data_IF_172966493003
#
_entry.id   IF_172966493003
#
_cell.length_a   1.000
_cell.length_b   1.000
_cell.length_c   1.000
_cell.angle_alpha   90.00
_cell.angle_beta   90.00
_cell.angle_gamma   90.00
#
_symmetry.space_group_name_H-M   'P 1'
#
loop_
_entity.id
_entity.type
_entity.pdbx_description
1 polymer ?
#
# COMPACT_ATOMS: atom_id res chain seq x y z
N UNK A 1 60.26 40.61 -5.04
CA UNK A 1 59.08 40.18 -3.76
C UNK A 1 58.03 40.42 -4.74
N UNK A 2 57.41 39.06 -5.59
CA UNK A 2 56.41 39.10 -6.28
C UNK A 2 55.42 38.61 -5.62
N UNK A 3 54.73 39.18 -5.52
CA UNK A 3 52.94 38.70 -4.78
C UNK A 3 52.37 38.22 -5.79
N UNK A 4 51.97 36.56 -5.81
CA UNK A 4 51.36 35.85 -7.13
C UNK A 4 49.63 36.18 -6.12
N UNK A 5 48.85 36.84 -6.63
CA UNK A 5 47.58 37.34 -6.51
C UNK A 5 47.38 36.69 -7.71
N UNK A 6 46.62 35.51 -7.79
CA UNK A 6 45.35 34.96 -8.60
C UNK A 6 44.91 33.52 -8.92
N UNK A 7 44.68 33.39 -7.33
CA UNK A 7 43.94 32.16 -6.96
C UNK A 7 42.18 32.80 -7.43
N UNK A 8 41.79 33.03 -8.48
CA UNK A 8 40.44 33.38 -8.88
C UNK A 8 39.34 32.53 -8.76
N UNK A 9 38.41 33.00 -7.82
CA UNK A 9 37.14 31.92 -7.66
C UNK A 9 36.55 31.52 -9.07
N UNK A 10 36.65 32.06 -9.87
CA UNK A 10 36.53 31.25 -11.40
C UNK A 10 36.58 29.35 -11.56
N UNK A 11 37.57 29.24 -10.73
CA UNK A 11 38.02 28.11 -11.08
C UNK A 11 36.92 26.88 -10.68
N UNK A 12 36.41 27.04 -9.33
CA UNK A 12 35.49 26.70 -8.54
C UNK A 12 34.03 25.66 -9.86
N UNK A 13 33.79 26.71 -10.84
CA UNK A 13 32.81 26.22 -11.58
C UNK A 13 33.14 25.19 -12.40
N UNK A 14 34.14 24.74 -12.82
CA UNK A 14 35.05 23.89 -13.89
C UNK A 14 34.39 22.40 -13.76
N UNK A 15 33.88 21.85 -12.63
CA UNK A 15 33.45 20.47 -12.38
C UNK A 15 32.25 20.57 -12.28
N UNK A 16 31.27 19.53 -12.54
CA UNK A 16 30.16 19.33 -12.18
C UNK A 16 29.93 19.11 -10.83
N UNK A 17 28.98 19.58 -9.68
CA UNK A 17 29.02 19.00 -8.40
C UNK A 17 28.49 17.47 -8.83
N UNK A 18 29.16 17.04 -7.67
CA UNK A 18 28.92 15.46 -7.68
C UNK A 18 27.39 15.25 -7.58
N UNK A 19 27.00 14.23 -8.17
CA UNK A 19 25.15 14.16 -7.74
C UNK A 19 25.50 14.18 -6.55
N UNK A 20 23.69 15.04 -6.23
CA UNK A 20 23.49 14.89 -5.07
C UNK A 20 22.55 13.15 -4.42
N UNK A 21 23.53 12.37 -3.53
CA UNK A 21 23.13 11.10 -3.15
C UNK A 21 22.54 11.41 -1.91
N UNK A 22 21.13 11.06 -1.89
CA UNK A 22 20.87 11.48 -0.60
C UNK A 22 20.76 10.37 0.14
N UNK A 23 22.02 10.24 1.09
CA UNK A 23 22.59 9.16 2.22
C UNK A 23 21.94 9.92 3.61
N UNK A 24 21.08 9.02 4.47
CA UNK A 24 20.99 9.30 5.80
C UNK A 24 21.70 8.71 6.68
N UNK A 25 23.03 8.55 6.11
CA UNK A 25 24.09 8.16 7.10
C UNK A 25 24.55 6.44 6.97
N UNK A 26 23.70 5.82 5.41
CA UNK A 26 23.78 4.54 5.29
C UNK A 26 24.81 4.15 4.45
N UNK A 27 25.53 3.32 4.61
CA UNK A 27 26.51 2.53 3.72
C UNK A 27 25.63 2.28 2.47
N UNK A 28 26.17 1.96 1.28
CA UNK A 28 25.26 1.87 -0.05
C UNK A 28 24.54 0.19 -0.13
N UNK A 29 24.92 -0.66 0.51
CA UNK A 29 24.44 -2.21 0.94
C UNK A 29 23.19 -1.87 1.27
N UNK A 30 23.04 -1.28 2.96
CA UNK A 30 22.46 -0.50 4.03
C UNK A 30 21.13 0.21 3.06
N UNK A 31 21.56 1.26 2.20
CA UNK A 31 20.34 1.71 1.72
C UNK A 31 19.53 0.59 0.63
N UNK A 32 20.88 -0.25 0.07
CA UNK A 32 19.65 -1.02 -0.84
C UNK A 32 18.68 -2.13 -0.35
N UNK A 33 19.30 -2.54 0.80
CA UNK A 33 18.28 -3.56 1.33
C UNK A 33 17.27 -2.70 2.38
N UNK A 34 17.27 -1.24 3.07
CA UNK A 34 16.69 -0.21 3.68
C UNK A 34 15.65 -0.51 2.37
N UNK A 35 16.08 -0.04 0.83
CA UNK A 35 14.94 0.26 -0.13
C UNK A 35 14.47 -0.61 -0.86
N UNK A 36 14.09 -1.92 0.24
CA UNK A 36 12.74 -3.11 -0.31
C UNK A 36 11.81 -2.18 0.89
N UNK A 37 11.54 -1.13 -0.42
CA UNK A 37 9.67 -0.75 0.55
C UNK A 37 8.76 -1.62 0.45
N UNK A 38 8.74 -2.74 2.00
CA UNK A 38 7.72 -2.92 2.00
C UNK A 38 7.17 -2.96 3.36
N UNK A 39 5.30 -3.30 3.04
CA UNK A 39 4.50 -3.40 4.17
C UNK A 39 4.87 -4.19 4.90
N UNK A 40 5.05 -3.65 6.28
CA UNK A 40 5.03 -3.71 7.55
C UNK A 40 3.75 -4.10 8.40
N UNK A 41 2.80 -2.82 8.45
CA UNK A 41 1.57 -3.16 9.11
C UNK A 41 0.29 -2.46 7.79
N UNK A 42 -0.71 -3.43 8.29
CA UNK A 42 -2.05 -2.61 7.82
C UNK A 42 -2.77 -2.79 8.38
N UNK A 43 -3.99 -1.71 8.28
CA UNK A 43 -4.88 -1.49 9.32
C UNK A 43 -6.21 -1.30 8.49
N UNK A 44 -7.17 -2.07 8.72
CA UNK A 44 -8.67 -1.58 8.16
C UNK A 44 -9.75 -0.77 9.40
N UNK A 45 -9.67 0.59 9.16
CA UNK A 45 -9.82 1.31 9.68
C UNK A 45 -12.03 1.80 9.66
N UNK A 46 -11.96 2.78 9.75
CA UNK A 46 -13.60 3.27 9.92
C UNK A 46 -14.51 3.12 8.15
N UNK A 47 -15.23 2.76 7.95
CA UNK A 47 -16.15 2.79 6.81
C UNK A 47 -16.79 4.02 6.84
N UNK A 48 -17.01 4.61 5.78
CA UNK A 48 -17.90 5.62 4.51
C UNK A 48 -18.88 5.47 4.28
N UNK A 49 -19.92 5.87 4.33
CA UNK A 49 -20.99 5.74 3.68
C UNK A 49 -21.27 6.68 2.62
N UNK A 50 -21.01 6.83 1.50
CA UNK A 50 -20.98 7.75 0.23
C UNK A 50 -22.50 7.58 -0.22
N UNK A 51 -22.89 8.63 -0.43
CA UNK A 51 -24.74 8.79 -0.55
C UNK A 51 -24.66 9.82 -1.58
N UNK A 52 -24.91 10.09 -2.62
CA UNK A 52 -24.97 11.28 -3.56
C UNK A 52 -26.95 11.06 -3.85
N UNK A 53 -27.18 12.46 -4.48
CA UNK A 53 -28.23 12.72 -4.78
C UNK A 53 -28.75 11.85 -5.87
N UNK A 54 -27.93 10.95 -6.51
CA UNK A 54 -28.16 10.59 -8.06
C UNK A 54 -27.09 9.12 -7.44
N UNK A 55 -28.04 8.04 -7.41
CA UNK A 55 -27.65 6.76 -7.60
C UNK A 55 -27.47 6.04 -6.48
N UNK A 56 -26.93 4.55 -6.30
CA UNK A 56 -26.88 4.00 -4.86
C UNK A 56 -25.70 4.21 -4.27
N UNK A 57 -26.55 4.67 -3.14
CA UNK A 57 -25.40 4.48 -1.61
C UNK A 57 -24.65 2.86 -1.46
N UNK A 58 -22.93 3.46 -0.97
CA UNK A 58 -22.16 2.18 -1.14
C UNK A 58 -21.34 2.62 0.01
N UNK A 59 -20.70 1.65 0.50
CA UNK A 59 -19.28 1.85 1.65
C UNK A 59 -18.22 1.49 0.52
N UNK A 60 -16.95 2.83 1.46
CA UNK A 60 -16.04 2.49 1.83
C UNK A 60 -15.23 2.03 3.18
N UNK A 61 -14.01 1.73 2.72
CA UNK A 61 -13.55 1.40 3.98
C UNK A 61 -12.06 1.69 3.66
N UNK A 62 -11.55 2.57 4.50
CA UNK A 62 -10.43 2.99 4.91
C UNK A 62 -9.37 2.22 5.43
N UNK A 63 -8.32 1.74 4.91
CA UNK A 63 -7.05 1.05 4.63
C UNK A 63 -5.69 1.89 5.03
N UNK A 64 -4.80 2.03 6.25
CA UNK A 64 -3.87 2.14 6.38
C UNK A 64 -3.20 0.69 6.43
N UNK A 65 -1.85 1.31 5.37
CA UNK A 65 -0.90 0.59 4.61
C UNK A 65 0.36 1.52 5.43
N UNK A 66 1.34 0.86 6.10
CA UNK A 66 2.89 1.39 6.98
C UNK A 66 3.83 0.50 6.08
N UNK A 67 4.65 1.14 5.16
CA UNK A 67 5.92 0.86 4.80
C UNK A 67 7.03 0.70 5.59
N UNK A 68 7.96 -0.41 5.88
CA UNK A 68 9.41 -0.37 6.69
C UNK A 68 9.22 0.11 8.07
N UNK A 69 8.03 0.34 8.61
CA UNK A 69 7.45 0.28 10.34
C UNK A 69 7.81 2.13 10.57
N UNK A 70 7.71 2.77 9.49
CA UNK A 70 7.77 4.24 9.55
C UNK A 70 6.41 4.83 9.37
N UNK A 71 6.02 5.37 10.53
CA UNK A 71 4.44 5.86 10.75
C UNK A 71 4.23 7.20 9.55
N UNK A 72 5.57 7.48 9.22
CA UNK A 72 5.29 8.83 8.44
C UNK A 72 5.48 8.04 7.36
N UNK A 73 5.54 6.67 6.96
CA UNK A 73 5.94 6.64 5.04
C UNK A 73 4.58 5.70 5.54
N UNK A 74 2.95 6.13 5.44
CA UNK A 74 1.81 5.65 5.07
C UNK A 74 1.04 5.90 4.09
N UNK A 75 0.76 5.04 3.60
CA UNK A 75 -0.27 4.94 2.40
C UNK A 75 -1.91 4.57 3.10
N UNK A 76 -2.98 6.08 2.41
CA UNK A 76 -4.09 5.26 2.94
C UNK A 76 -4.44 5.52 1.38
N UNK A 77 -5.48 4.28 1.36
CA UNK A 77 -6.50 3.85 0.65
C UNK A 77 -8.02 3.83 1.06
N UNK A 78 -8.83 4.32 0.04
CA UNK A 78 -10.32 4.08 0.26
C UNK A 78 -10.72 3.32 -0.66
N UNK A 79 -11.25 2.06 -0.56
CA UNK A 79 -12.15 0.84 -1.24
C UNK A 79 -13.10 0.24 -1.02
N UNK A 80 -13.92 0.04 -1.80
CA UNK A 80 -15.25 -0.30 -1.78
C UNK A 80 -14.90 -2.19 -1.93
N UNK A 81 -15.84 -3.26 -1.19
CA UNK A 81 -15.64 -4.34 -0.94
C UNK A 81 -15.26 -4.97 -2.13
N UNK A 82 -16.14 -4.43 -3.16
CA UNK A 82 -16.00 -5.48 -4.57
C UNK A 82 -14.58 -5.24 -5.20
N UNK A 83 -13.87 -4.16 -4.97
CA UNK A 83 -12.46 -3.80 -5.36
C UNK A 83 -11.48 -4.72 -4.60
N UNK A 84 -12.00 -5.31 -3.31
CA UNK A 84 -11.06 -6.58 -2.59
C UNK A 84 -11.55 -7.05 -3.11
N UNK A 85 -12.34 -7.67 -3.73
CA UNK A 85 -12.99 -8.94 -3.94
C UNK A 85 -12.32 -9.09 -5.30
N UNK A 86 -12.37 -8.04 -5.80
CA UNK A 86 -11.66 -8.63 -7.38
C UNK A 86 -10.57 -8.65 -7.46
N UNK A 87 -9.51 -8.13 -6.23
CA UNK A 87 -8.28 -8.92 -6.12
C UNK A 87 -8.06 -9.46 -5.79
N UNK A 88 -8.35 -10.67 -4.78
CA UNK A 88 -9.03 -11.74 -4.59
C UNK A 88 -8.61 -12.54 -5.76
N UNK A 89 -9.90 -12.55 -6.82
CA UNK A 89 -10.10 -13.51 -8.45
C UNK A 89 -8.72 -13.23 -8.92
N UNK A 90 -8.22 -11.84 -8.99
CA UNK A 90 -7.15 -11.53 -9.50
C UNK A 90 -5.40 -12.77 -9.12
N UNK A 91 -5.60 -12.44 -8.09
CA UNK A 91 -4.81 -13.76 -7.72
C UNK A 91 -5.27 -14.91 -7.34
N UNK A 92 -6.47 -15.41 -7.38
CA UNK A 92 -6.94 -16.70 -7.16
C UNK A 92 -6.14 -17.07 -8.68
N UNK A 93 -6.80 -16.10 -9.91
CA UNK A 93 -6.45 -16.55 -11.46
C UNK A 93 -4.90 -16.37 -11.77
N UNK A 94 -4.18 -15.63 -11.19
CA UNK A 94 -2.72 -15.53 -11.38
C UNK A 94 -1.90 -16.71 -10.83
N UNK A 95 -2.32 -17.19 -9.52
CA UNK A 95 -1.59 -18.80 -8.58
C UNK A 95 -2.62 -19.74 -8.88
N UNK A 96 -3.46 -20.05 -10.01
CA UNK A 96 -4.28 -20.97 -10.22
C UNK A 96 -3.51 -22.65 -10.35
N UNK A 97 -2.36 -22.53 -11.10
CA UNK A 97 -1.37 -23.55 -11.20
C UNK A 97 -0.32 -23.72 -9.73
N UNK A 98 -0.45 -22.44 -8.73
CA UNK A 98 0.49 -22.68 -7.76
C UNK A 98 -0.01 -23.63 -6.56
N UNK A 99 0.43 -24.88 -6.26
CA UNK A 99 0.02 -25.45 -4.78
C UNK A 99 0.34 -25.34 -3.70
N UNK A 100 1.40 -24.51 -3.68
CA UNK A 100 2.03 -23.87 -2.05
C UNK A 100 1.37 -22.56 -1.84
N UNK A 101 0.73 -21.66 -2.77
CA UNK A 101 0.19 -20.28 -2.64
C UNK A 101 -1.56 -20.73 -2.00
N UNK A 102 -1.37 -20.47 -0.42
CA UNK A 102 -3.11 -20.46 0.02
C UNK A 102 -3.71 -18.88 -0.16
N UNK A 103 -4.59 -18.68 -1.03
CA UNK A 103 -5.22 -17.62 -1.00
C UNK A 103 -6.31 -17.34 0.04
N UNK A 104 -6.38 -16.24 1.26
CA UNK A 104 -7.29 -16.19 2.11
C UNK A 104 -8.81 -15.88 1.18
N UNK A 105 -9.60 -16.31 2.61
CA UNK A 105 -11.01 -16.46 1.90
C UNK A 105 -11.71 -14.74 2.27
N UNK A 106 -12.49 -14.41 1.69
CA UNK A 106 -12.68 -12.86 1.95
C UNK A 106 -14.21 -13.51 2.57
N UNK A 107 -14.40 -12.32 3.59
CA UNK A 107 -16.19 -12.60 4.28
C UNK A 107 -17.35 -12.45 2.54
N UNK A 108 -18.50 -13.16 3.53
CA UNK A 108 -19.09 -13.68 1.84
C UNK A 108 -19.70 -12.08 1.47
N UNK A 109 -20.15 -12.34 0.27
CA UNK A 109 -21.22 -11.33 -0.28
C UNK A 109 -22.66 -11.34 0.00
N UNK A 110 -23.36 -10.55 0.87
CA UNK A 110 -23.91 -10.45 1.28
C UNK A 110 -24.79 -9.81 0.83
N UNK A 111 -25.11 -10.68 -0.26
CA UNK A 111 -26.47 -10.12 -1.39
C UNK A 111 -27.96 -10.24 -1.22
N UNK A 112 -28.16 -10.71 0.18
CA UNK A 112 -29.93 -11.28 0.68
C UNK A 112 -30.06 -11.03 2.19
N UNK A 113 -28.47 -10.60 2.59
CA UNK A 113 -28.75 -10.54 4.21
C UNK A 113 -29.48 -9.12 4.96
N UNK A 114 -30.76 -9.52 5.94
CA UNK A 114 -31.02 -8.47 5.86
C UNK A 114 -30.44 -7.58 6.96
N UNK A 115 -29.28 -7.51 7.69
CA UNK A 115 -28.32 -7.38 8.54
C UNK A 115 -27.51 -6.03 7.34
N UNK A 116 -27.31 -6.81 6.51
CA UNK A 116 -26.75 -5.70 5.34
C UNK A 116 -27.70 -4.77 4.86
N UNK A 117 -28.79 -4.68 4.73
CA UNK A 117 -30.40 -3.91 4.58
C UNK A 117 -30.34 -3.11 5.36
N UNK A 118 -29.99 -3.42 6.35
CA UNK A 118 -30.44 -2.11 7.99
C UNK A 118 -29.02 -1.95 8.18
N UNK A 119 -27.83 -2.10 7.52
CA UNK A 119 -26.31 -1.60 7.88
C UNK A 119 -26.52 -1.47 9.12
N UNK A 120 -26.38 -3.43 9.78
CA UNK A 120 -26.14 -3.39 11.22
C UNK A 120 -24.56 -2.90 11.46
N UNK A 121 -24.45 -2.57 12.68
CA UNK A 121 -23.47 -1.97 13.05
C UNK A 121 -22.74 -3.61 13.38
N UNK A 122 -23.15 -4.66 13.93
CA UNK A 122 -22.50 -5.70 13.68
C UNK A 122 -22.15 -6.05 12.36
N UNK A 123 -22.82 -6.20 11.43
CA UNK A 123 -22.52 -6.41 10.24
C UNK A 123 -21.04 -6.04 9.46
N UNK A 124 -21.12 -4.15 10.11
CA UNK A 124 -20.23 -3.60 9.33
C UNK A 124 -18.92 -4.20 10.20
N UNK A 125 -19.00 -4.29 11.34
CA UNK A 125 -17.58 -4.71 12.22
C UNK A 125 -16.94 -6.04 12.13
N UNK A 126 -17.78 -7.39 11.69
CA UNK A 126 -17.52 -8.84 10.89
C UNK A 126 -17.27 -8.44 9.77
N UNK A 127 -17.53 -7.57 9.00
CA UNK A 127 -17.08 -7.73 7.78
C UNK A 127 -15.67 -6.57 7.79
N UNK A 128 -15.43 -5.20 8.69
CA UNK A 128 -14.26 -5.58 9.04
C UNK A 128 -13.24 -5.94 9.36
N UNK A 129 -13.23 -6.87 9.92
CA UNK A 129 -12.19 -7.92 10.79
C UNK A 129 -12.02 -8.84 9.46
N UNK A 130 -13.08 -9.37 8.83
CA UNK A 130 -12.71 -10.21 7.78
C UNK A 130 -11.76 -9.38 6.89
N UNK A 131 -12.23 -8.36 6.39
CA UNK A 131 -11.56 -7.16 5.50
C UNK A 131 -10.07 -6.99 6.14
N UNK A 132 -9.87 -6.97 7.25
CA UNK A 132 -8.55 -6.98 8.18
C UNK A 132 -8.14 -8.49 7.84
N UNK A 133 -8.70 -9.06 7.99
CA UNK A 133 -7.56 -10.65 8.45
C UNK A 133 -7.07 -11.11 6.46
N UNK A 134 -8.10 -10.50 5.84
CA UNK A 134 -7.45 -10.80 4.40
C UNK A 134 -6.69 -9.81 4.06
N UNK A 135 -6.43 -8.89 4.21
CA UNK A 135 -5.92 -7.90 3.55
C UNK A 135 -4.40 -7.78 4.45
N UNK A 136 -4.28 -8.49 5.53
CA UNK A 136 -3.02 -8.60 6.42
C UNK A 136 -2.39 -9.87 5.95
N UNK A 137 -3.41 -10.93 5.72
CA UNK A 137 -2.75 -11.99 5.17
C UNK A 137 -1.62 -11.99 3.31
N UNK A 138 -2.75 -11.23 2.76
CA UNK A 138 -1.92 -10.83 1.44
C UNK A 138 -1.18 -9.85 1.58
N UNK A 139 -1.04 -8.79 1.95
CA UNK A 139 -0.58 -7.48 1.76
C UNK A 139 0.94 -7.78 2.77
N UNK A 140 1.17 -8.82 4.03
CA UNK A 140 2.39 -8.96 4.60
C UNK A 140 2.80 -10.04 3.83
N UNK A 141 2.73 -10.69 3.51
CA UNK A 141 2.96 -11.90 2.52
C UNK A 141 3.98 -11.25 1.43
N UNK A 142 5.53 -11.80 1.25
CA UNK A 142 6.14 -11.19 0.57
C UNK A 142 6.45 -11.61 -0.98
N UNK A 143 5.38 -12.66 -1.08
CA UNK A 143 5.69 -13.25 -2.54
C UNK A 143 4.24 -12.41 -2.93
N UNK A 144 3.03 -12.35 -2.48
CA UNK A 144 1.78 -11.60 -2.50
C UNK A 144 2.60 -10.12 -3.42
N UNK A 145 3.19 -9.46 -2.16
CA UNK A 145 3.37 -7.74 -2.10
C UNK A 145 4.34 -7.30 -3.71
N UNK A 146 4.91 -8.61 -3.76
CA UNK A 146 5.86 -8.78 -5.49
C UNK A 146 4.85 -8.72 -6.47
N UNK A 147 3.85 -9.22 -6.66
CA UNK A 147 2.62 -9.41 -7.47
C UNK A 147 2.60 -8.15 -8.03
N UNK A 148 2.61 -7.58 -9.46
CA UNK A 148 1.52 -6.29 -10.06
C UNK A 148 0.60 -6.37 -9.82
N UNK A 149 -0.24 -6.78 -9.07
CA UNK A 149 -1.75 -7.06 -9.03
C UNK A 149 -1.84 -6.40 -7.31
N UNK A 150 -0.90 -6.25 -6.57
CA UNK A 150 -0.74 -5.93 -5.40
C UNK A 150 -0.35 -4.42 -5.64
N UNK A 151 0.50 -4.62 -6.19
CA UNK A 151 1.18 -3.10 -6.18
C UNK A 151 0.30 -2.24 -7.13
N UNK A 152 -0.49 -2.55 -8.01
CA UNK A 152 -1.46 -1.93 -8.51
C UNK A 152 -2.93 -1.47 -7.87
N UNK A 153 -2.82 -2.37 -6.36
CA UNK A 153 -4.00 -2.14 -6.07
C UNK A 153 -3.85 -1.24 -4.68
N UNK A 154 -2.43 -0.91 -4.62
CA UNK A 154 -2.01 -0.29 -3.25
C UNK A 154 -1.12 1.19 -4.03
N UNK A 155 -1.16 1.22 -5.28
CA UNK A 155 -0.55 2.73 -6.23
C UNK A 155 -2.10 2.96 -6.81
N UNK A 156 -3.02 2.45 -7.09
CA UNK A 156 -3.98 3.15 -7.35
C UNK A 156 -3.71 3.38 -9.39
N UNK A 157 -3.15 2.16 -10.18
CA UNK A 157 -2.47 2.07 -10.97
C UNK A 157 -3.10 1.43 -11.80
#
# INVERSE_FOLDING_TARGET
MSRDKSNSISQLNKVLPVPIELNNGESLEEHQINHLNHITNVIVGEYHLISGEYGKSYISWQIKITINDLDYSSIILYKRYNEIYQLRQDLLHIFHDSREVNIPELPPKDNLSIDRFLMSKNWLEDRRKGLQWFLSNVLLDPVFQNCNVVKSFVLGR
#
